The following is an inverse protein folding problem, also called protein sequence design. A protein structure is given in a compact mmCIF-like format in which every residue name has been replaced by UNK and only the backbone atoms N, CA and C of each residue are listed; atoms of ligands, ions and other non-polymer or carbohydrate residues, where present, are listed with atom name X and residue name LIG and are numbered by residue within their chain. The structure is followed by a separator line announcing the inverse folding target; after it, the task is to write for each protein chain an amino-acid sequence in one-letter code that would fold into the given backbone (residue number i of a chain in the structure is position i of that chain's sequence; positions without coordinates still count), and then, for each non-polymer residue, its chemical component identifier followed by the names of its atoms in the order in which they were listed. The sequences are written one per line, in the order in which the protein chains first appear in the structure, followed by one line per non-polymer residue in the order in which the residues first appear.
data_IF_363806062770
#
_entry.id   IF_363806062770
#
_cell.length_a   1.000
_cell.length_b   1.000
_cell.length_c   1.000
_cell.angle_alpha   90.00
_cell.angle_beta   90.00
_cell.angle_gamma   90.00
#
_symmetry.space_group_name_H-M   'P 1'
#
loop_
_entity.id
_entity.type
_entity.pdbx_description
1 polymer ?
#
# COMPACT_ATOMS: atom_id res chain seq x y z
N UNK A 1 14.17 24.31 7.20
CA UNK A 1 13.83 23.13 7.59
C UNK A 1 14.29 22.03 7.21
N UNK A 2 14.96 20.93 7.49
CA UNK A 2 15.84 19.88 7.37
C UNK A 2 15.03 19.11 6.12
N UNK A 3 15.75 18.67 4.51
CA UNK A 3 15.06 17.81 3.44
C UNK A 3 15.27 16.78 4.38
N UNK A 4 14.15 15.98 4.45
CA UNK A 4 14.27 14.18 4.93
C UNK A 4 14.40 13.49 3.87
N UNK A 5 15.41 13.05 4.03
CA UNK A 5 15.49 12.22 2.70
C UNK A 5 14.71 10.63 2.77
N UNK A 6 13.89 10.67 1.99
CA UNK A 6 12.83 9.22 1.39
C UNK A 6 12.61 9.01 0.61
N UNK A 7 12.40 7.36 0.53
CA UNK A 7 11.98 6.90 -0.90
C UNK A 7 10.56 6.85 -0.91
N UNK A 8 10.42 7.10 -2.19
CA UNK A 8 8.91 7.22 -2.61
C UNK A 8 8.74 6.01 -3.31
N UNK A 9 7.45 5.31 -3.44
CA UNK A 9 6.93 4.74 -4.73
C UNK A 9 5.34 4.88 -4.31
N UNK A 10 4.58 4.38 -5.57
CA UNK A 10 3.63 4.42 -5.37
C UNK A 10 3.19 3.04 -5.72
N UNK A 11 1.63 2.47 -5.11
CA UNK A 11 1.01 1.39 -5.51
C UNK A 11 -0.22 1.45 -5.69
N UNK A 12 -1.15 0.74 -6.92
CA UNK A 12 -2.44 1.22 -7.62
C UNK A 12 -2.87 -0.36 -7.84
N UNK A 13 -3.95 -0.49 -7.22
CA UNK A 13 -4.72 -1.61 -7.34
C UNK A 13 -6.55 -0.89 -7.23
N UNK A 14 -7.27 -1.88 -8.48
CA UNK A 14 -8.41 -1.07 -9.11
C UNK A 14 -8.63 0.21 -9.08
N UNK A 15 -9.38 1.50 -8.34
CA UNK A 15 -9.89 2.80 -8.22
C UNK A 15 -8.58 3.25 -6.94
N UNK A 16 -8.10 2.14 -6.23
CA UNK A 16 -6.90 2.40 -4.84
C UNK A 16 -5.63 3.16 -5.67
N UNK A 17 -5.31 4.26 -4.96
CA UNK A 17 -4.05 4.75 -5.13
C UNK A 17 -3.19 4.39 -3.51
N UNK A 18 -1.99 4.22 -3.64
CA UNK A 18 -1.61 3.92 -2.20
C UNK A 18 -0.12 4.97 -2.44
N UNK A 19 0.51 5.81 -2.04
CA UNK A 19 1.69 7.16 -2.48
C UNK A 19 2.25 6.84 -0.63
N UNK A 20 3.47 5.86 -0.94
CA UNK A 20 4.34 5.36 0.18
C UNK A 20 5.38 6.16 0.70
N UNK A 21 5.71 7.09 1.34
CA UNK A 21 7.23 7.44 1.81
C UNK A 21 7.93 6.53 2.99
N UNK A 22 8.76 6.34 2.73
CA UNK A 22 9.76 5.13 3.66
C UNK A 22 11.07 6.07 3.81
N UNK A 23 11.00 6.53 5.37
CA UNK A 23 12.14 7.87 5.94
C UNK A 23 13.02 6.36 6.68
N UNK A 24 14.45 6.52 6.00
CA UNK A 24 15.77 6.06 6.97
C UNK A 24 15.73 7.01 8.06
N UNK A 25 15.74 6.38 9.32
CA UNK A 25 15.85 7.00 10.26
C UNK A 25 17.09 7.10 11.06
N UNK A 26 17.97 7.85 11.48
CA UNK A 26 19.73 7.63 11.61
C UNK A 26 19.56 8.85 13.07
N UNK A 27 19.65 8.07 14.14
CA UNK A 27 19.73 9.58 14.71
C UNK A 27 19.41 8.50 16.33
N UNK A 28 19.91 9.52 17.54
CA UNK A 28 19.45 8.96 19.07
C UNK A 28 17.88 8.46 19.25
N UNK A 29 17.26 9.34 19.10
CA UNK A 29 15.58 9.43 19.00
C UNK A 29 14.77 8.83 18.23
N UNK A 30 15.20 8.42 17.15
CA UNK A 30 14.58 7.14 16.06
C UNK A 30 13.38 7.68 15.33
N UNK A 31 13.09 8.88 15.60
CA UNK A 31 11.96 9.80 15.05
C UNK A 31 11.62 10.50 13.86
N UNK A 32 10.79 10.47 13.11
CA UNK A 32 10.83 11.46 12.16
C UNK A 32 9.52 12.06 12.05
N UNK A 33 9.43 13.49 11.97
CA UNK A 33 8.45 14.24 12.15
C UNK A 33 8.30 14.76 10.55
N UNK A 34 6.57 14.38 10.38
CA UNK A 34 5.73 14.43 9.31
C UNK A 34 4.96 15.37 9.10
N UNK A 35 5.09 16.69 8.56
CA UNK A 35 4.36 17.38 8.00
C UNK A 35 2.85 16.99 6.91
N UNK A 36 2.13 16.69 7.06
CA UNK A 36 0.93 16.64 6.14
C UNK A 36 -0.02 18.47 5.38
N UNK A 37 -0.30 18.24 4.81
CA UNK A 37 -1.34 19.39 4.56
C UNK A 37 -2.98 19.06 5.37
N UNK A 38 -3.37 18.06 5.19
CA UNK A 38 -4.56 17.67 5.86
C UNK A 38 -4.52 17.49 7.36
N UNK A 39 -3.58 17.49 7.91
CA UNK A 39 -3.01 17.03 9.46
C UNK A 39 -2.96 18.28 9.94
N UNK A 40 -4.06 18.80 11.17
CA UNK A 40 -3.93 19.83 11.92
C UNK A 40 -2.79 19.95 12.65
N UNK A 41 -1.91 18.60 12.84
CA UNK A 41 -0.51 18.16 13.91
C UNK A 41 0.23 18.18 13.19
N UNK A 42 1.48 18.13 13.62
CA UNK A 42 2.74 17.11 12.94
C UNK A 42 3.06 15.47 13.67
N UNK A 43 2.96 14.84 12.74
CA UNK A 43 2.94 13.42 13.02
C UNK A 43 4.31 13.02 13.42
N UNK A 44 4.65 12.74 14.90
CA UNK A 44 6.08 11.75 14.58
C UNK A 44 5.50 10.42 14.79
N UNK A 45 6.61 9.53 13.82
CA UNK A 45 6.26 8.51 13.48
C UNK A 45 7.94 8.08 14.01
N UNK A 46 7.96 6.89 14.51
CA UNK A 46 9.00 6.12 15.07
C UNK A 46 9.40 4.84 14.34
N UNK A 47 10.61 4.19 14.15
CA UNK A 47 11.30 3.56 13.43
C UNK A 47 10.45 2.28 13.74
N UNK A 48 9.89 1.29 12.47
CA UNK A 48 9.32 0.43 12.80
C UNK A 48 7.52 1.04 12.85
N UNK A 49 7.22 1.97 12.75
CA UNK A 49 5.84 2.02 12.59
C UNK A 49 5.33 2.65 11.15
N UNK A 50 4.24 2.00 11.36
CA UNK A 50 3.39 2.90 9.86
C UNK A 50 2.22 3.54 10.01
N UNK A 51 2.31 4.81 9.50
CA UNK A 51 0.99 5.49 9.70
C UNK A 51 0.53 5.31 8.40
N UNK A 52 -1.07 5.87 8.06
CA UNK A 52 -2.00 5.50 6.95
C UNK A 52 -2.86 6.80 7.05
N UNK A 53 -2.84 7.56 6.53
CA UNK A 53 -3.56 8.35 6.38
C UNK A 53 -3.59 9.48 7.53
N UNK A 54 -2.78 9.61 8.42
CA UNK A 54 -2.74 10.03 9.74
C UNK A 54 -3.16 9.50 10.63
N UNK A 55 -3.37 8.03 10.38
CA UNK A 55 -3.91 7.05 11.68
C UNK A 55 -2.62 6.40 11.73
N UNK A 56 -2.18 5.33 13.09
CA UNK A 56 -1.70 4.00 13.12
C UNK A 56 -2.46 3.37 12.13
N UNK A 57 -1.60 2.66 11.34
CA UNK A 57 -1.81 1.26 10.61
C UNK A 57 -2.94 0.47 11.30
N UNK A 58 -2.82 0.31 12.50
CA UNK A 58 -3.63 -0.81 13.47
C UNK A 58 -5.31 -0.27 13.49
N UNK A 59 -5.64 1.36 13.49
CA UNK A 59 -6.60 1.42 13.46
C UNK A 59 -7.13 1.55 12.54
N UNK A 60 -6.59 1.68 11.20
CA UNK A 60 -7.32 1.67 9.52
C UNK A 60 -7.46 0.14 8.91
N UNK A 61 -6.73 -0.20 9.23
CA UNK A 61 -6.81 -2.10 8.87
C UNK A 61 -7.12 -2.63 10.61
N UNK A 62 -8.11 -3.16 10.76
CA UNK A 62 -8.01 -3.51 12.50
C UNK A 62 -8.63 -5.44 11.90
N UNK A 63 -8.46 -5.89 10.63
CA UNK A 63 -8.69 -7.49 11.00
C UNK A 63 -7.03 -8.06 10.90
N UNK A 64 -6.91 -8.99 11.97
CA UNK A 64 -5.57 -10.00 12.08
C UNK A 64 -5.05 -10.46 10.01
N UNK A 65 -6.06 -10.40 9.06
CA UNK A 65 -5.61 -11.16 8.00
C UNK A 65 -4.49 -10.20 7.43
N UNK A 66 -5.88 -8.86 7.42
CA UNK A 66 -4.94 -7.62 6.96
C UNK A 66 -3.93 -7.06 7.43
N UNK A 67 -3.24 -7.00 8.94
CA UNK A 67 -2.28 -7.24 9.52
C UNK A 67 -0.72 -8.51 9.00
N UNK A 68 -1.25 -9.59 8.59
CA UNK A 68 -0.40 -10.60 8.23
C UNK A 68 -0.35 -9.86 6.76
N UNK A 69 -0.77 -9.08 6.08
CA UNK A 69 -0.88 -9.01 4.24
C UNK A 69 -0.01 -7.53 4.10
N UNK A 70 0.32 -6.84 5.28
CA UNK A 70 0.92 -5.37 5.10
C UNK A 70 2.06 -5.57 5.32
N UNK A 71 2.54 -6.46 6.58
CA UNK A 71 3.74 -7.13 7.01
C UNK A 71 4.39 -7.71 6.47
N UNK A 72 3.64 -8.69 5.53
CA UNK A 72 4.36 -9.66 4.35
C UNK A 72 5.31 -9.30 3.55
N UNK A 73 5.69 -8.00 3.20
CA UNK A 73 7.03 -7.70 1.80
C UNK A 73 7.73 -7.04 3.43
N UNK A 74 7.56 -6.52 4.68
CA UNK A 74 8.78 -6.12 5.50
C UNK A 74 9.61 -7.60 6.20
N UNK A 75 8.67 -8.76 6.18
CA UNK A 75 8.91 -10.15 6.77
C UNK A 75 9.71 -10.76 6.14
N UNK A 76 9.78 -10.64 4.78
CA UNK A 76 10.53 -11.53 3.35
C UNK A 76 11.84 -10.53 3.13
N UNK A 77 11.82 -9.32 3.81
CA UNK A 77 12.86 -8.51 3.46
C UNK A 77 13.62 -8.54 4.68
N UNK A 78 13.17 -9.20 5.82
CA UNK A 78 13.83 -8.86 7.41
C UNK A 78 14.22 -7.37 7.60
N UNK A 79 12.82 -6.58 7.17
CA UNK A 79 13.20 -4.91 7.24
C UNK A 79 11.77 -4.09 8.43
N UNK A 80 11.31 -4.99 8.94
CA UNK A 80 10.21 -4.69 9.94
C UNK A 80 10.29 -3.50 10.92
N UNK A 81 11.39 -3.29 11.71
CA UNK A 81 11.86 -2.91 12.39
C UNK A 81 12.94 -1.38 11.94
N UNK A 82 12.91 -1.72 10.59
CA UNK A 82 14.35 -0.43 10.02
C UNK A 82 13.65 0.75 9.32
N UNK A 83 12.33 1.08 9.24
CA UNK A 83 11.60 2.38 8.49
C UNK A 83 11.00 2.87 9.01
N UNK A 84 10.79 3.94 8.88
CA UNK A 84 9.60 4.42 10.02
C UNK A 84 8.83 5.02 8.16
N UNK A 85 7.25 4.67 8.25
CA UNK A 85 6.75 4.77 7.15
C UNK A 85 5.32 5.48 6.58
N UNK A 86 4.88 6.43 6.00
CA UNK A 86 3.89 7.24 6.12
C UNK A 86 3.28 7.07 5.00
N UNK A 87 2.01 6.72 4.73
CA UNK A 87 1.51 6.25 3.82
C UNK A 87 0.09 7.55 3.40
N UNK A 88 0.16 8.09 2.61
CA UNK A 88 -1.60 8.32 1.63
C UNK A 88 -2.40 7.86 0.80
N UNK A 89 -3.63 7.21 1.34
CA UNK A 89 -4.28 6.16 0.50
C UNK A 89 -5.25 6.71 0.31
N UNK A 90 -5.68 6.69 -1.43
CA UNK A 90 -7.46 7.11 -2.23
C UNK A 90 -7.73 6.43 -2.88
N UNK A 91 -9.58 6.63 -3.14
CA UNK A 91 -9.84 5.96 -3.79
C UNK A 91 -10.18 4.30 -3.08
N UNK A 92 -11.31 3.70 -4.14
CA UNK A 92 -11.53 2.17 -4.10
C UNK A 92 -11.63 1.45 -2.05
N UNK A 93 -12.17 0.51 -1.94
CA UNK A 93 -12.19 -0.21 -0.48
C UNK A 93 -11.25 -0.34 0.00
N UNK A 94 -11.58 -0.98 1.20
CA UNK A 94 -10.03 -1.63 2.59
C UNK A 94 -9.45 -2.61 1.38
N UNK A 95 -9.93 -3.54 0.42
CA UNK A 95 -9.60 -4.57 -0.10
C UNK A 95 -8.01 -3.92 -0.64
N UNK A 96 -8.56 -2.66 -1.62
CA UNK A 96 -8.13 -2.59 -2.78
C UNK A 96 -6.84 -1.46 -2.05
N UNK A 97 -7.02 -1.27 -1.07
CA UNK A 97 -6.41 0.09 -0.41
C UNK A 97 -5.56 -0.87 0.14
N UNK A 98 -5.51 -2.26 0.52
CA UNK A 98 -4.85 -2.75 0.94
C UNK A 98 -3.93 -2.99 0.61
N UNK A 99 -4.13 -4.12 -0.65
CA UNK A 99 -3.54 -4.40 -1.78
C UNK A 99 -2.51 -3.37 -2.38
N UNK A 100 -3.29 -2.08 -2.53
CA UNK A 100 -2.69 -0.53 -3.15
C UNK A 100 -1.03 -0.61 -2.38
N UNK A 101 -1.44 -0.07 -0.76
CA UNK A 101 -0.39 -0.46 0.12
C UNK A 101 0.67 -1.31 -0.23
N UNK A 102 0.29 -2.95 -0.11
CA UNK A 102 1.32 -3.90 0.13
C UNK A 102 2.21 -3.41 -1.51
N UNK A 103 1.97 -3.46 -2.51
CA UNK A 103 2.71 -2.78 -4.04
C UNK A 103 3.49 -1.60 -3.56
N UNK A 104 3.38 -0.74 -2.89
CA UNK A 104 3.69 0.53 -2.63
C UNK A 104 4.63 0.72 -2.41
N UNK A 105 4.37 -0.25 -0.90
CA UNK A 105 5.63 -0.48 -0.24
C UNK A 105 6.81 -1.27 -0.44
N UNK A 106 6.59 -2.20 -1.47
CA UNK A 106 7.35 -3.34 -1.80
C UNK A 106 8.25 -2.34 -2.49
N UNK A 107 7.91 -1.52 -3.60
CA UNK A 107 8.35 -0.63 -4.58
C UNK A 107 9.28 0.08 -3.75
N UNK A 108 8.49 0.62 -2.60
CA UNK A 108 9.66 1.71 -2.00
C UNK A 108 11.01 1.24 -1.29
N UNK A 109 10.44 -0.28 -0.86
CA UNK A 109 11.53 -1.33 -0.23
C UNK A 109 13.01 -1.35 -1.41
N UNK A 110 12.25 -1.76 -2.46
CA UNK A 110 12.93 -1.80 -3.55
C UNK A 110 13.92 -0.87 -4.08
N UNK A 111 13.24 0.38 -3.70
CA UNK A 111 14.54 1.90 -3.95
C UNK A 111 15.51 1.90 -2.82
N UNK A 112 15.19 1.22 -1.82
CA UNK A 112 16.22 1.32 -0.84
C UNK A 112 17.38 0.26 -1.14
N UNK A 113 17.38 -0.32 -1.30
CA UNK A 113 18.22 -1.53 -2.07
C UNK A 113 18.05 -2.35 -3.46
N UNK A 114 18.19 -2.15 -4.37
CA UNK A 114 17.59 -2.68 -5.24
C UNK A 114 18.35 -4.07 -5.72
N UNK A 115 19.76 -3.94 -5.37
CA UNK A 115 20.04 -5.68 -5.61
C UNK A 115 19.46 -6.64 -5.04
N UNK A 116 19.47 -6.30 -3.60
CA UNK A 116 19.25 -7.22 -2.73
C UNK A 116 17.80 -7.43 -2.88
N UNK A 117 17.05 -6.54 -2.85
CA UNK A 117 15.41 -6.62 -2.69
C UNK A 117 14.57 -7.05 -3.58
N UNK A 118 14.85 -6.60 -4.51
CA UNK A 118 14.22 -6.96 -6.25
C UNK A 118 14.51 -8.89 -6.36
N UNK A 119 15.75 -9.55 -6.14
CA UNK A 119 14.99 -10.87 -6.43
C UNK A 119 14.14 -11.72 -5.69
N UNK A 120 14.34 -10.87 -3.93
CA UNK A 120 13.06 -11.54 -3.11
C UNK A 120 11.51 -11.19 -3.56
N UNK A 121 11.25 -9.81 -3.63
CA UNK A 121 10.18 -9.55 -4.00
C UNK A 121 9.82 -10.02 -5.32
N UNK A 122 10.29 -9.98 -6.43
CA UNK A 122 10.05 -10.64 -7.60
C UNK A 122 9.65 -11.94 -7.09
N UNK A 123 10.16 -12.58 -6.58
CA UNK A 123 10.11 -14.06 -6.54
C UNK A 123 9.16 -14.67 -5.49
N UNK A 124 8.39 -13.76 -4.53
CA UNK A 124 6.88 -13.84 -3.73
C UNK A 124 5.52 -12.92 -4.55
N UNK A 125 6.22 -12.04 -5.73
CA UNK A 125 5.26 -11.54 -6.41
C UNK A 125 4.62 -10.41 -6.06
N UNK A 126 5.18 -9.93 -5.32
CA UNK A 126 4.64 -8.10 -4.36
C UNK A 126 5.16 -7.49 -5.54
N UNK A 127 5.85 -7.48 -6.30
CA UNK A 127 5.80 -6.15 -7.62
C UNK A 127 5.20 -6.30 -8.72
N UNK A 128 4.26 -7.31 -8.79
CA UNK A 128 3.39 -7.05 -10.17
C UNK A 128 2.05 -6.96 -9.36
N UNK A 129 1.86 -5.42 -10.37
CA UNK A 129 0.26 -5.11 -10.22
C UNK A 129 -1.00 -5.89 -10.92
N UNK A 130 -1.57 -5.91 -9.86
CA UNK A 130 -3.19 -6.88 -9.79
C UNK A 130 -3.93 -5.69 -11.39
N UNK A 131 -3.79 -6.34 -12.21
CA UNK A 131 -4.45 -5.77 -13.47
C UNK A 131 -6.11 -5.99 -13.61
N UNK A 132 -6.34 -6.87 -12.70
CA UNK A 132 -8.06 -7.07 -13.19
C UNK A 132 -8.85 -5.85 -12.28
N UNK A 133 -9.72 -5.34 -13.00
CA UNK A 133 -10.89 -4.65 -13.37
C UNK A 133 -12.41 -4.98 -13.53
N UNK A 134 -13.49 -4.21 -12.98
CA UNK A 134 -14.18 -4.31 -13.36
C UNK A 134 -14.75 -4.22 -14.43
N UNK A 135 -15.54 -5.45 -15.31
CA UNK A 135 -15.80 -5.42 -16.66
C UNK A 135 -17.35 -4.88 -16.59
N UNK A 136 -17.44 -3.63 -17.78
CA UNK A 136 -18.19 -2.57 -17.85
C UNK A 136 -19.79 -3.93 -18.81
N UNK A 137 -20.71 -3.30 -18.07
CA UNK A 137 -21.86 -3.96 -18.69
C UNK A 137 -22.55 -3.45 -20.21
N UNK A 138 -22.30 -4.63 -20.50
CA UNK A 138 -22.48 -4.98 -22.38
C UNK A 138 -23.80 -4.77 -22.93
N UNK A 139 -24.34 -4.18 -23.38
CA UNK A 139 -25.34 -4.32 -24.31
C UNK A 139 -26.07 -5.55 -24.23
N UNK A 140 -27.38 -5.98 -24.41
CA UNK A 140 -28.08 -7.00 -24.36
C UNK A 140 -28.16 -7.67 -23.43
N UNK A 141 -26.94 -7.67 -22.60
CA UNK A 141 -26.84 -8.63 -20.94
C UNK A 141 -27.83 -8.81 -20.25
N UNK A 142 -28.18 -9.57 -19.24
CA UNK A 142 -28.98 -9.45 -18.23
C UNK A 142 -28.57 -9.00 -16.88
N UNK A 143 -28.04 -7.41 -17.19
CA UNK A 143 -27.40 -6.95 -16.01
C UNK A 143 -26.08 -6.58 -15.55
N UNK A 144 -25.63 -7.15 -16.06
CA UNK A 144 -24.20 -7.16 -15.83
C UNK A 144 -23.02 -8.14 -16.82
N UNK A 145 -21.79 -7.20 -17.00
CA UNK A 145 -20.70 -7.68 -17.74
C UNK A 145 -21.26 -8.98 -18.73
N UNK A 146 -21.53 -10.09 -17.90
CA UNK A 146 -21.21 -11.74 -18.79
C UNK A 146 -22.56 -12.12 -18.66
N UNK A 147 -23.81 -11.69 -17.41
CA UNK A 147 -25.01 -12.59 -17.29
C UNK A 147 -25.99 -12.13 -19.05
N UNK A 148 -26.01 -13.67 -19.35
CA UNK A 148 -27.16 -13.31 -19.90
C UNK A 148 -28.53 -13.48 -19.54
N UNK A 149 -29.79 -12.85 -20.47
CA UNK A 149 -30.83 -13.09 -20.28
C UNK A 149 -31.48 -14.49 -20.71
N UNK A 150 -32.37 -14.87 -19.74
CA UNK A 150 -32.90 -15.84 -19.94
C UNK A 150 -33.57 -15.71 -20.86
N UNK A 151 -33.62 -16.96 -22.09
CA UNK A 151 -34.57 -16.96 -23.29
C UNK A 151 -35.44 -18.32 -23.08
N UNK A 152 -36.73 -18.35 -23.28
CA UNK A 152 -37.44 -19.55 -22.67
C UNK A 152 -37.27 -19.87 -24.23
N UNK A 153 -36.99 -21.10 -24.74
CA UNK A 153 -36.91 -21.63 -25.48
C UNK A 153 -38.26 -22.29 -25.64
N UNK A 154 -39.43 -22.22 -26.09
CA UNK A 154 -40.58 -22.35 -26.54
C UNK A 154 -40.90 -23.82 -27.32
#
# INVERSE_FOLDING_TARGET
MKNLQYYEAIGRRKESLARVRLYLVSGKEKTVTVKSKEAKELIKIKQGEIFVNHKPIASYFSSNAEKSQYLKPLKVTNNEDRFAVSVLIRGGGLVGQLEALVLGLSRAIEKADKDSYRPILKKEGFLTRDARTRERRKVGTGGKARRQKQSPKR
#
